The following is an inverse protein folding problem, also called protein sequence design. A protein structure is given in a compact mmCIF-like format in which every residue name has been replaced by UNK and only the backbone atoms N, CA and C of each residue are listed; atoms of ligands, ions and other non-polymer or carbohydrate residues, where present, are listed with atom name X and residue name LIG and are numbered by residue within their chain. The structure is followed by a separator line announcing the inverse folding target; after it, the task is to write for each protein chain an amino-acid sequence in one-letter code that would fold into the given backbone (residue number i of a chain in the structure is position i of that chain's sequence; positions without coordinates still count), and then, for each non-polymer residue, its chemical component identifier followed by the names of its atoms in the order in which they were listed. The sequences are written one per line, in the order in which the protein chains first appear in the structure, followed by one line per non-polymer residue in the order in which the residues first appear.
data_IF_194695453721
#
_entry.id   IF_194695453721
#
_cell.length_a   1.000
_cell.length_b   1.000
_cell.length_c   1.000
_cell.angle_alpha   90.00
_cell.angle_beta   90.00
_cell.angle_gamma   90.00
#
_symmetry.space_group_name_H-M   'P 1'
#
loop_
_entity.id
_entity.type
_entity.pdbx_description
1 polymer ?
#
# COMPACT_ATOMS: atom_id res chain seq x y z
N UNK A 1 0.79 -24.17 5.29
CA UNK A 1 0.16 -23.94 5.88
C UNK A 1 -0.22 -23.86 7.35
N UNK A 2 -0.67 -22.92 8.02
CA UNK A 2 -0.82 -22.68 9.14
C UNK A 2 -2.32 -21.82 9.34
N UNK A 3 -3.13 -22.78 10.16
CA UNK A 3 -4.67 -22.00 9.54
C UNK A 3 -4.85 -21.67 12.19
N UNK A 4 -5.49 -20.98 11.85
CA UNK A 4 -5.50 -20.36 13.75
C UNK A 4 -6.73 -19.30 13.51
N UNK A 5 -7.83 -19.50 14.74
CA UNK A 5 -8.74 -18.45 14.84
C UNK A 5 -7.95 -17.40 15.72
N UNK A 6 -7.67 -17.59 16.70
CA UNK A 6 -7.01 -15.94 17.53
C UNK A 6 -5.87 -16.30 17.64
N UNK A 7 -4.65 -15.21 17.75
CA UNK A 7 -3.54 -15.17 18.39
C UNK A 7 -2.53 -14.53 17.81
N UNK A 8 -1.26 -14.48 17.69
CA UNK A 8 0.29 -13.87 17.29
C UNK A 8 0.73 -14.99 16.64
N UNK A 9 0.88 -14.79 15.28
CA UNK A 9 2.03 -15.41 14.78
C UNK A 9 3.19 -15.04 14.49
N UNK A 10 4.37 -15.84 14.80
CA UNK A 10 5.77 -15.00 14.36
C UNK A 10 6.04 -15.78 13.46
N UNK A 11 7.32 -15.20 12.34
CA UNK A 11 7.83 -16.18 11.55
C UNK A 11 9.04 -15.68 11.68
N UNK A 12 9.63 -16.72 11.57
CA UNK A 12 11.69 -16.57 12.41
C UNK A 12 12.33 -17.48 11.45
N UNK A 13 13.46 -17.30 11.03
CA UNK A 13 14.22 -18.35 10.29
C UNK A 13 14.59 -19.42 11.01
N UNK A 14 14.25 -20.56 9.74
CA UNK A 14 15.08 -22.14 10.87
C UNK A 14 16.84 -21.49 10.60
N UNK A 15 17.81 -22.76 11.35
CA UNK A 15 19.01 -22.39 11.88
C UNK A 15 19.25 -23.83 10.66
N UNK A 16 18.37 -24.66 10.08
CA UNK A 16 18.47 -25.58 9.62
C UNK A 16 17.39 -25.44 8.72
N UNK A 17 17.37 -27.04 7.20
CA UNK A 17 16.68 -26.84 6.95
C UNK A 17 14.97 -27.43 7.27
N UNK A 18 15.28 -27.74 8.46
CA UNK A 18 13.98 -28.57 8.88
C UNK A 18 12.70 -27.56 9.15
N UNK A 19 11.65 -27.55 9.39
CA UNK A 19 10.95 -26.69 9.51
C UNK A 19 10.54 -27.39 11.09
N UNK A 20 10.22 -25.67 11.94
CA UNK A 20 9.89 -26.13 12.94
C UNK A 20 8.93 -25.48 13.29
N UNK A 21 7.87 -25.78 14.49
CA UNK A 21 6.53 -24.59 14.79
C UNK A 21 6.79 -24.69 16.32
N UNK A 22 6.67 -24.16 16.99
CA UNK A 22 6.04 -24.18 18.45
C UNK A 22 5.17 -22.93 18.58
N UNK A 23 3.87 -24.09 19.17
CA UNK A 23 2.76 -23.71 19.82
C UNK A 23 2.62 -23.24 21.18
N UNK A 24 2.07 -22.01 21.62
CA UNK A 24 1.47 -21.40 23.12
C UNK A 24 0.02 -21.42 23.47
N UNK A 25 -0.43 -22.39 23.95
CA UNK A 25 -2.15 -22.46 24.14
C UNK A 25 -1.98 -21.25 25.72
N UNK A 26 -2.93 -20.04 25.02
CA UNK A 26 -3.06 -18.98 26.29
C UNK A 26 -4.61 -19.20 26.94
N UNK A 27 -5.14 -19.45 27.70
CA UNK A 27 -6.94 -19.26 28.21
C UNK A 27 -6.34 -18.49 29.68
N UNK A 28 -7.06 -18.01 29.93
CA UNK A 28 -7.76 -17.16 31.16
C UNK A 28 -8.12 -18.28 32.51
N UNK A 29 -8.32 -19.13 32.04
CA UNK A 29 -9.06 -20.13 33.10
C UNK A 29 -8.17 -21.67 32.79
N UNK A 30 -7.58 -21.99 33.99
CA UNK A 30 -6.38 -23.50 33.56
C UNK A 30 -7.40 -24.43 32.55
N UNK A 31 -8.22 -24.99 33.22
CA UNK A 31 -9.77 -26.04 32.73
C UNK A 31 -9.73 -25.58 30.91
N UNK A 32 -9.87 -24.75 30.51
CA UNK A 32 -10.02 -24.29 28.97
C UNK A 32 -8.67 -24.60 28.44
N UNK A 33 -7.67 -24.49 29.10
CA UNK A 33 -6.61 -25.59 27.89
C UNK A 33 -6.60 -26.76 27.31
N UNK A 34 -7.71 -27.50 27.69
CA UNK A 34 -7.64 -29.08 27.83
C UNK A 34 -9.33 -28.31 25.94
N UNK A 35 -9.80 -27.64 25.78
CA UNK A 35 -10.42 -27.49 25.14
C UNK A 35 -9.91 -26.99 23.61
N UNK A 36 -8.72 -26.40 23.37
CA UNK A 36 -7.53 -26.61 22.39
C UNK A 36 -7.12 -27.47 21.91
N UNK A 37 -7.26 -28.20 20.40
CA UNK A 37 -6.53 -29.58 19.88
C UNK A 37 -5.72 -28.26 18.40
N UNK A 38 -4.76 -29.10 18.39
CA UNK A 38 -3.49 -28.25 16.77
C UNK A 38 -3.63 -29.90 16.22
N UNK A 39 -4.02 -29.64 14.96
CA UNK A 39 -4.07 -31.03 14.06
C UNK A 39 -3.30 -30.59 13.20
N UNK A 40 -2.25 -31.37 13.01
CA UNK A 40 -0.96 -31.55 11.74
C UNK A 40 -1.59 -32.55 11.15
N UNK A 41 -1.99 -32.06 9.41
CA UNK A 41 -2.08 -33.06 8.72
C UNK A 41 -1.12 -32.94 7.40
N UNK A 42 -0.58 -34.01 6.78
CA UNK A 42 0.27 -34.29 5.70
C UNK A 42 -0.17 -34.95 4.63
N UNK A 43 -0.13 -34.13 3.40
CA UNK A 43 -0.46 -34.48 2.19
C UNK A 43 0.06 -34.55 1.27
N UNK A 44 0.77 -35.28 0.39
CA UNK A 44 1.74 -34.66 -0.90
C UNK A 44 2.78 -33.99 -0.38
N UNK A 45 3.36 -33.97 0.66
CA UNK A 45 4.41 -32.82 0.61
C UNK A 45 4.29 -31.63 1.27
N UNK A 46 2.88 -31.40 1.34
CA UNK A 46 2.24 -29.92 2.21
C UNK A 46 1.82 -30.50 3.52
N UNK A 47 2.65 -29.91 4.59
CA UNK A 47 2.24 -29.73 6.25
C UNK A 47 1.16 -28.98 6.45
N UNK A 48 -0.19 -28.94 6.75
CA UNK A 48 -1.20 -28.12 7.02
C UNK A 48 -1.27 -28.23 8.72
N UNK A 49 -1.05 -27.09 9.62
CA UNK A 49 -1.45 -26.93 11.01
C UNK A 49 -2.85 -26.15 10.89
N UNK A 50 -3.67 -27.01 12.23
CA UNK A 50 -4.93 -26.26 12.19
C UNK A 50 -5.11 -25.95 13.63
N UNK A 51 -5.56 -25.23 14.15
CA UNK A 51 -6.02 -24.92 15.35
C UNK A 51 -7.78 -25.39 15.69
N UNK A 52 -8.28 -26.23 16.33
CA UNK A 52 -9.48 -26.29 16.97
C UNK A 52 -9.89 -26.01 18.42
N UNK A 53 -10.66 -25.08 17.80
CA UNK A 53 -11.36 -24.01 18.65
C UNK A 53 -12.47 -24.77 19.30
N UNK A 54 -13.37 -24.73 20.87
CA UNK A 54 -14.72 -24.82 20.96
C UNK A 54 -15.75 -24.34 20.41
N UNK A 55 -15.78 -24.01 19.06
CA UNK A 55 -16.76 -23.45 18.47
C UNK A 55 -18.40 -23.77 18.66
N UNK A 56 -18.74 -24.73 18.91
CA UNK A 56 -19.78 -25.39 19.07
C UNK A 56 -20.45 -25.14 20.62
N UNK A 57 -19.71 -25.01 21.30
CA UNK A 57 -19.61 -24.34 23.08
C UNK A 57 -19.83 -23.09 22.67
N UNK A 58 -19.00 -22.39 22.04
CA UNK A 58 -18.35 -20.48 22.00
C UNK A 58 -18.70 -20.13 20.76
N UNK A 59 -19.81 -19.18 20.93
CA UNK A 59 -19.86 -18.36 19.34
C UNK A 59 -19.22 -16.95 19.66
N UNK A 60 -18.30 -16.65 20.71
CA UNK A 60 -17.53 -15.32 21.15
C UNK A 60 -16.40 -15.85 21.70
N UNK A 61 -15.32 -15.74 20.98
CA UNK A 61 -13.75 -15.27 22.05
C UNK A 61 -13.26 -13.82 22.34
N UNK A 62 -12.61 -13.88 23.11
CA UNK A 62 -12.34 -12.71 23.71
C UNK A 62 -10.44 -12.73 23.54
N UNK A 63 -10.01 -11.27 22.39
CA UNK A 63 -8.97 -11.20 21.90
C UNK A 63 -8.38 -9.86 22.53
N UNK A 64 -7.60 -9.66 23.52
CA UNK A 64 -7.50 -7.97 23.62
C UNK A 64 -5.77 -7.85 23.83
N UNK A 65 -4.67 -8.15 22.44
CA UNK A 65 -3.83 -7.89 22.00
C UNK A 65 -3.39 -6.29 22.60
N UNK A 66 -1.87 -6.59 23.29
CA UNK A 66 -1.15 -5.03 23.82
C UNK A 66 -1.88 -3.84 23.13
N UNK A 67 -2.35 -3.56 22.15
CA UNK A 67 -2.49 -2.14 21.21
C UNK A 67 -2.82 -1.53 22.17
N UNK A 68 -2.11 -0.31 22.13
CA UNK A 68 -3.33 0.86 22.44
C UNK A 68 -3.80 1.47 21.26
N UNK A 69 -5.47 1.43 21.83
CA UNK A 69 -5.98 2.20 20.30
C UNK A 69 -6.98 1.24 19.95
N UNK A 70 -6.54 -0.37 19.56
CA UNK A 70 -7.07 -0.78 18.76
C UNK A 70 -8.33 -1.86 19.19
N UNK A 71 -9.33 -1.78 18.38
CA UNK A 71 -10.69 -2.74 19.05
C UNK A 71 -10.72 -3.75 17.61
N UNK A 72 -10.41 -5.10 17.86
CA UNK A 72 -10.64 -6.07 17.39
C UNK A 72 -12.17 -6.25 17.56
N UNK A 73 -13.03 -6.61 16.39
CA UNK A 73 -14.21 -7.03 16.68
C UNK A 73 -14.86 -7.34 15.16
N UNK A 74 -14.32 -8.73 14.80
CA UNK A 74 -14.65 -9.66 13.53
C UNK A 74 -15.11 -10.30 13.89
N UNK A 75 -16.25 -10.69 13.06
CA UNK A 75 -16.85 -12.20 12.54
C UNK A 75 -16.83 -13.26 11.75
N UNK A 76 -16.33 -14.11 11.65
CA UNK A 76 -15.85 -14.70 10.68
C UNK A 76 -16.70 -16.02 10.56
N UNK A 77 -16.34 -17.41 9.51
CA UNK A 77 -16.95 -18.73 9.95
C UNK A 77 -15.48 -19.14 10.17
N UNK A 78 -15.57 -19.83 10.75
CA UNK A 78 -14.43 -20.95 11.50
C UNK A 78 -15.45 -22.13 11.63
N UNK A 79 -14.54 -23.27 11.27
CA UNK A 79 -15.14 -25.11 11.18
C UNK A 79 -16.33 -24.58 10.77
N UNK A 80 -17.23 -23.73 10.35
CA UNK A 80 -18.38 -24.43 9.90
C UNK A 80 -19.10 -22.94 10.49
N UNK A 81 -18.78 -22.67 11.30
CA UNK A 81 -20.01 -21.76 12.87
C UNK A 81 -19.52 -20.58 12.49
N UNK A 82 -19.87 -19.87 12.80
CA UNK A 82 -19.97 -18.27 12.95
C UNK A 82 -19.79 -17.85 14.33
N UNK A 83 -18.50 -17.26 14.15
CA UNK A 83 -17.49 -16.71 15.35
C UNK A 83 -17.54 -15.47 15.62
N UNK A 84 -17.88 -15.10 16.59
CA UNK A 84 -17.04 -13.58 17.05
C UNK A 84 -15.77 -13.26 17.38
N UNK A 85 -14.89 -12.12 17.05
CA UNK A 85 -13.60 -12.24 17.81
C UNK A 85 -13.55 -10.55 18.93
N UNK A 86 -13.26 -10.46 20.01
CA UNK A 86 -13.39 -9.35 20.50
C UNK A 86 -12.91 -8.95 21.73
N UNK A 87 -12.24 -7.14 21.38
CA UNK A 87 -10.74 -7.11 22.42
C UNK A 87 -11.78 -6.13 23.60
N UNK A 88 -13.25 -6.41 23.69
CA UNK A 88 -14.25 -5.88 24.53
C UNK A 88 -14.84 -6.85 25.72
N UNK A 89 -15.08 -7.01 26.51
CA UNK A 89 -15.67 -8.09 27.55
C UNK A 89 -17.34 -7.82 27.73
N UNK A 90 -17.93 -7.14 26.47
CA UNK A 90 -19.15 -6.88 26.73
C UNK A 90 -20.05 -8.09 26.55
N UNK A 91 -19.78 -9.39 26.01
CA UNK A 91 -20.57 -10.64 25.70
C UNK A 91 -19.94 -11.82 27.32
N UNK A 92 -20.74 -11.69 27.78
CA UNK A 92 -20.68 -12.67 29.69
C UNK A 92 -20.09 -14.12 28.58
N UNK A 93 -20.58 -14.43 27.58
CA UNK A 93 -20.54 -15.63 27.01
C UNK A 93 -19.19 -15.84 26.21
N UNK A 94 -18.15 -15.05 26.31
CA UNK A 94 -17.11 -14.75 25.78
C UNK A 94 -16.13 -15.79 26.37
N UNK A 95 -15.38 -16.83 25.37
CA UNK A 95 -13.91 -17.38 26.47
C UNK A 95 -12.72 -16.52 25.81
N UNK A 96 -11.82 -16.86 26.83
CA UNK A 96 -10.88 -16.07 26.76
C UNK A 96 -9.78 -17.56 26.64
N UNK A 97 -9.32 -17.28 25.42
CA UNK A 97 -8.09 -18.71 24.84
C UNK A 97 -8.19 -18.31 23.49
N UNK A 98 -6.76 -18.47 23.49
CA UNK A 98 -6.28 -18.32 22.03
C UNK A 98 -4.75 -18.97 22.05
N UNK A 99 -4.07 -18.93 20.74
CA UNK A 99 -2.62 -19.96 20.78
C UNK A 99 -1.59 -18.67 19.50
N UNK A 100 -0.78 -18.69 20.11
CA UNK A 100 0.29 -18.19 19.49
C UNK A 100 1.06 -19.17 18.60
N UNK A 101 1.81 -18.95 18.00
CA UNK A 101 2.71 -20.00 16.73
C UNK A 101 3.93 -19.05 16.69
N UNK A 102 4.77 -19.76 16.74
CA UNK A 102 6.32 -19.10 16.27
C UNK A 102 6.59 -20.54 15.33
N UNK A 103 6.97 -19.42 14.15
CA UNK A 103 6.96 -20.72 12.81
C UNK A 103 9.20 -20.44 12.46
N UNK A 104 9.34 -21.34 12.98
CA UNK A 104 11.15 -21.30 11.94
C UNK A 104 10.90 -21.95 11.05
N UNK A 105 11.25 -21.05 9.73
CA UNK A 105 10.70 -21.81 8.11
C UNK A 105 12.28 -21.82 7.88
N UNK A 106 12.38 -22.24 7.16
CA UNK A 106 13.68 -23.13 6.14
C UNK A 106 13.75 -22.04 4.71
N UNK A 107 14.94 -21.76 4.85
CA UNK A 107 15.25 -20.87 3.11
C UNK A 107 14.40 -21.91 2.08
N UNK A 108 13.52 -20.68 1.32
CA UNK A 108 13.23 -21.10 0.02
C UNK A 108 11.78 -22.06 -0.02
N UNK A 109 11.31 -22.12 1.33
CA UNK A 109 9.97 -22.41 1.61
C UNK A 109 8.92 -21.85 1.21
N UNK A 110 7.52 -22.14 0.71
CA UNK A 110 6.40 -21.61 1.01
C UNK A 110 5.52 -21.73 2.03
N UNK A 111 5.08 -20.76 2.43
CA UNK A 111 4.71 -20.50 4.03
C UNK A 111 2.95 -19.77 3.89
N UNK A 112 1.97 -20.32 3.97
CA UNK A 112 0.76 -19.79 4.28
C UNK A 112 -0.16 -19.38 5.44
N UNK A 113 0.13 -18.30 5.65
CA UNK A 113 -0.66 -18.48 7.10
C UNK A 113 -2.07 -17.65 7.06
N UNK A 114 -3.19 -18.57 7.81
CA UNK A 114 -4.73 -18.10 7.83
C UNK A 114 -4.88 -17.39 9.14
N UNK A 115 -4.86 -16.16 9.99
CA UNK A 115 -5.52 -15.70 10.79
C UNK A 115 -6.80 -15.60 10.92
N UNK A 116 -7.70 -15.76 12.47
CA UNK A 116 -8.97 -14.98 11.84
C UNK A 116 -8.76 -13.65 12.62
N UNK A 117 -7.89 -13.63 13.78
CA UNK A 117 -7.59 -12.32 14.64
C UNK A 117 -6.50 -12.07 15.09
N UNK A 118 -6.04 -11.13 15.29
CA UNK A 118 -4.46 -11.01 15.87
C UNK A 118 -3.51 -10.99 14.77
N UNK A 119 -2.21 -10.74 15.11
CA UNK A 119 -1.16 -10.66 14.51
C UNK A 119 -0.48 -11.45 13.53
N UNK A 120 0.00 -10.92 12.57
CA UNK A 120 1.06 -11.99 12.02
C UNK A 120 2.85 -10.90 11.74
N UNK A 121 3.92 -11.35 12.34
CA UNK A 121 4.89 -10.73 12.29
C UNK A 121 6.16 -12.13 11.45
N UNK A 122 6.26 -11.38 10.65
CA UNK A 122 7.51 -12.45 10.14
C UNK A 122 8.86 -11.72 9.64
N UNK A 123 10.24 -12.06 9.92
CA UNK A 123 11.59 -10.96 10.62
C UNK A 123 12.64 -12.03 9.64
N UNK A 124 13.69 -11.29 9.41
CA UNK A 124 14.93 -12.33 8.78
C UNK A 124 14.29 -13.63 8.14
N UNK A 125 13.42 -13.55 6.82
CA UNK A 125 13.19 -14.98 6.34
C UNK A 125 13.64 -14.48 5.14
N UNK A 126 13.84 -15.96 4.17
CA UNK A 126 14.25 -16.34 2.42
C UNK A 126 12.80 -16.88 2.15
N UNK A 127 11.96 -16.52 2.20
CA UNK A 127 10.51 -17.35 1.91
C UNK A 127 9.27 -16.81 1.00
N UNK A 128 8.82 -17.48 0.00
CA UNK A 128 7.81 -17.30 -0.49
C UNK A 128 6.28 -17.18 1.13
N UNK A 129 5.79 -15.94 0.76
CA UNK A 129 5.06 -15.42 1.97
C UNK A 129 3.67 -15.20 1.83
N UNK A 130 2.35 -16.18 2.08
CA UNK A 130 1.21 -15.83 2.04
C UNK A 130 0.19 -15.32 3.32
N UNK A 131 -0.09 -14.34 3.57
CA UNK A 131 -0.01 -13.90 5.18
C UNK A 131 -1.42 -13.38 5.05
N UNK A 132 -2.34 -13.83 5.58
CA UNK A 132 -4.11 -13.33 5.67
C UNK A 132 -4.39 -13.16 7.40
N UNK A 133 -5.04 -12.09 7.61
CA UNK A 133 -5.97 -11.76 8.25
C UNK A 133 -7.26 -11.55 7.83
N UNK A 134 -8.14 -11.85 8.97
CA UNK A 134 -10.00 -11.31 8.81
C UNK A 134 -9.76 -9.41 10.11
N UNK A 135 -8.77 -9.73 10.78
CA UNK A 135 -8.67 -8.57 11.67
C UNK A 135 -7.56 -8.76 12.38
N UNK A 136 -6.33 -7.59 12.16
CA UNK A 136 -4.94 -7.28 12.92
C UNK A 136 -4.34 -7.29 11.88
N UNK A 137 -3.38 -6.93 12.27
CA UNK A 137 -2.03 -6.12 11.38
C UNK A 137 -1.41 -6.99 11.06
N UNK A 138 -0.28 -6.81 9.95
CA UNK A 138 0.71 -7.96 9.04
C UNK A 138 2.04 -7.45 9.18
N UNK A 139 2.46 -7.76 9.71
CA UNK A 139 3.87 -6.91 9.49
C UNK A 139 5.57 -8.20 8.64
N UNK A 140 6.34 -7.51 7.87
CA UNK A 140 7.33 -8.16 7.40
C UNK A 140 8.38 -7.07 7.02
N UNK A 141 9.64 -7.60 8.19
CA UNK A 141 10.97 -6.98 7.97
C UNK A 141 12.27 -8.08 7.71
N UNK A 142 13.15 -7.43 6.61
CA UNK A 142 14.31 -8.33 6.50
C UNK A 142 14.37 -9.35 5.47
N UNK A 143 12.94 -9.50 4.56
CA UNK A 143 12.34 -10.59 4.10
C UNK A 143 12.69 -10.80 2.45
N UNK A 144 13.16 -11.76 2.36
CA UNK A 144 13.04 -12.15 0.23
C UNK A 144 12.28 -13.22 0.02
N UNK A 145 11.56 -13.33 -1.44
CA UNK A 145 10.96 -13.69 -1.91
C UNK A 145 9.68 -12.65 -2.37
N UNK A 146 8.86 -13.67 -2.51
CA UNK A 146 7.07 -13.21 -3.08
C UNK A 146 6.68 -13.48 -1.74
N UNK A 147 5.85 -11.92 -0.89
CA UNK A 147 4.87 -11.48 -0.14
C UNK A 147 4.06 -11.15 -0.58
N UNK A 148 2.77 -11.61 0.11
CA UNK A 148 1.29 -11.15 -0.01
C UNK A 148 1.05 -10.94 1.25
N UNK A 149 0.36 -10.09 1.45
CA UNK A 149 -0.30 -9.40 2.56
C UNK A 149 -1.51 -9.01 2.52
N UNK A 150 -2.40 -9.87 3.25
CA UNK A 150 -4.04 -9.53 3.07
C UNK A 150 -4.57 -9.26 4.42
N UNK A 151 -4.97 -8.25 4.62
CA UNK A 151 -5.61 -8.21 6.01
C UNK A 151 -6.93 -7.59 5.75
N UNK A 152 -8.74 -7.82 6.53
CA UNK A 152 -9.84 -7.67 5.82
C UNK A 152 -9.41 -6.13 7.00
N UNK A 153 -9.46 -5.76 8.02
CA UNK A 153 -9.08 -4.41 9.05
C UNK A 153 -7.72 -4.52 9.75
N UNK A 154 -6.33 -3.99 9.88
CA UNK A 154 -5.65 -4.01 9.97
C UNK A 154 -3.97 -3.05 9.27
N UNK A 155 -3.23 -2.62 10.16
CA UNK A 155 -2.18 -2.11 9.51
C UNK A 155 -1.28 -3.08 8.79
N UNK A 156 -0.92 -3.14 7.23
CA UNK A 156 -0.12 -3.45 6.75
C UNK A 156 1.65 -2.58 6.92
N UNK A 157 2.57 -3.86 7.20
CA UNK A 157 4.19 -2.75 7.14
C UNK A 157 4.97 -3.88 6.39
N UNK A 158 5.48 -3.31 5.61
CA UNK A 158 6.66 -4.17 5.44
C UNK A 158 8.18 -3.08 5.15
N UNK A 159 9.21 -3.43 5.91
CA UNK A 159 10.86 -3.02 5.47
C UNK A 159 11.57 -4.22 5.16
N UNK A 160 12.66 -3.54 4.51
CA UNK A 160 14.02 -4.28 4.03
C UNK A 160 13.47 -5.61 3.35
N UNK A 161 12.48 -5.72 2.16
CA UNK A 161 12.10 -6.33 1.52
C UNK A 161 12.50 -6.94 -0.07
N UNK A 162 13.25 -7.95 -0.53
CA UNK A 162 14.01 -7.94 -1.65
C UNK A 162 12.63 -9.29 -2.08
N UNK A 163 12.19 -8.43 -2.97
CA UNK A 163 10.79 -9.43 -4.29
C UNK A 163 10.05 -8.62 -4.48
N UNK A 164 8.76 -9.49 -4.79
CA UNK A 164 7.52 -8.96 -5.34
C UNK A 164 6.89 -8.71 -3.85
N UNK A 165 5.88 -7.50 -4.06
CA UNK A 165 5.08 -7.33 -2.67
C UNK A 165 3.75 -7.00 -3.10
N UNK A 166 2.66 -7.77 -2.50
CA UNK A 166 1.49 -7.04 -2.31
C UNK A 166 1.21 -7.03 -1.13
N UNK A 167 0.30 -6.29 -1.03
CA UNK A 167 -0.06 -5.15 0.12
C UNK A 167 -1.69 -4.97 0.06
N UNK A 168 -2.58 -5.71 0.46
CA UNK A 168 -4.04 -5.07 0.54
C UNK A 168 -4.98 -5.15 1.99
N UNK A 169 -5.14 -4.03 2.04
CA UNK A 169 -6.47 -3.85 3.47
C UNK A 169 -7.56 -3.50 3.03
N UNK A 170 -8.56 -3.91 3.97
CA UNK A 170 -10.01 -3.09 3.76
C UNK A 170 -10.38 -2.02 4.52
N UNK A 171 -9.41 -1.06 5.22
CA UNK A 171 -9.36 -0.43 5.66
C UNK A 171 -8.02 0.14 7.01
N UNK A 172 -7.28 -0.73 6.67
CA UNK A 172 -5.95 -0.50 7.75
C UNK A 172 -4.74 0.54 6.95
N UNK A 173 -4.08 1.16 7.71
CA UNK A 173 -3.00 1.87 6.73
C UNK A 173 -1.93 0.69 6.34
N UNK A 174 -1.18 1.23 4.65
CA UNK A 174 -0.20 0.16 4.41
C UNK A 174 1.27 1.55 4.44
N UNK A 175 2.32 0.74 4.99
CA UNK A 175 3.45 1.55 5.22
C UNK A 175 4.42 0.34 4.36
N UNK A 176 5.35 0.91 3.54
CA UNK A 176 6.79 0.04 2.95
C UNK A 176 7.56 0.69 2.85
N UNK A 177 8.59 0.52 3.45
CA UNK A 177 10.04 1.22 3.06
C UNK A 177 11.62 0.00 2.85
N UNK A 178 12.07 0.97 2.29
CA UNK A 178 13.28 0.05 1.35
C UNK A 178 13.07 -1.17 0.91
N UNK A 179 12.76 -0.99 -0.17
CA UNK A 179 11.70 -2.26 -0.74
C UNK A 179 12.56 -2.25 -2.29
N UNK A 180 13.02 -3.89 -2.74
CA UNK A 180 13.93 -3.71 -3.84
C UNK A 180 12.96 -4.73 -4.87
N UNK A 181 12.03 -4.74 -5.66
CA UNK A 181 11.09 -5.50 -6.42
C UNK A 181 10.07 -4.50 -6.38
N UNK A 182 9.46 -4.80 -7.48
CA UNK A 182 7.51 -4.85 -7.60
C UNK A 182 6.90 -4.11 -6.62
N UNK A 183 5.58 -3.19 -6.17
CA UNK A 183 4.78 -3.52 -4.81
C UNK A 183 3.24 -2.65 -5.93
N UNK A 184 2.65 -3.63 -5.30
CA UNK A 184 1.09 -3.40 -5.15
C UNK A 184 0.81 -2.80 -3.88
N UNK A 185 -0.26 -1.78 -3.42
CA UNK A 185 -0.49 -1.66 -2.46
C UNK A 185 -2.03 -1.06 -2.71
N UNK A 186 -3.06 -1.50 -1.88
CA UNK A 186 -4.50 -1.54 -2.29
C UNK A 186 -5.25 -1.13 -1.24
N UNK A 187 -5.87 -0.20 -0.64
CA UNK A 187 -6.60 -0.16 0.51
C UNK A 187 -8.15 0.82 0.35
N UNK A 188 -8.92 0.32 1.22
CA UNK A 188 -10.21 0.71 0.81
C UNK A 188 -10.44 2.41 1.52
N UNK A 189 -9.65 2.72 2.49
CA UNK A 189 -10.27 3.90 3.18
C UNK A 189 -8.39 4.16 4.23
N UNK A 190 -7.42 3.38 3.83
CA UNK A 190 -6.26 4.04 4.76
C UNK A 190 -5.65 4.65 3.95
N UNK A 191 -4.19 5.71 4.61
CA UNK A 191 -3.23 6.11 3.45
C UNK A 191 -2.37 4.95 2.97
N UNK A 192 -1.59 5.28 2.05
CA UNK A 192 -0.75 4.36 2.06
C UNK A 192 1.02 5.48 1.70
N UNK A 193 1.78 4.72 2.63
CA UNK A 193 3.24 5.65 2.72
C UNK A 193 4.03 4.40 2.03
N UNK A 194 4.96 4.75 0.56
CA UNK A 194 6.01 4.47 0.78
C UNK A 194 7.41 4.68 0.39
N UNK A 195 8.27 4.26 0.61
CA UNK A 195 9.87 5.16 1.07
C UNK A 195 10.89 4.17 0.47
N UNK A 196 11.73 4.80 -0.25
CA UNK A 196 13.01 4.13 -0.74
C UNK A 196 12.59 2.87 -1.72
N UNK A 197 11.91 2.89 -2.55
CA UNK A 197 11.01 1.49 -3.16
C UNK A 197 11.97 1.83 -4.71
N UNK A 198 13.10 0.54 -5.23
CA UNK A 198 13.64 0.37 -6.58
C UNK A 198 12.91 -0.75 -7.23
N UNK A 199 11.93 -0.21 -8.33
CA UNK A 199 10.70 -1.19 -8.85
C UNK A 199 9.83 -0.08 -9.24
N UNK A 200 8.62 -0.70 -9.56
CA UNK A 200 7.45 -0.11 -10.31
C UNK A 200 6.67 -0.01 -8.97
N UNK A 201 6.05 0.85 -8.76
CA UNK A 201 4.64 0.71 -7.82
C UNK A 201 3.21 1.31 -8.06
N UNK A 202 2.44 0.72 -7.87
CA UNK A 202 1.06 1.07 -7.94
C UNK A 202 0.06 0.33 -6.63
N UNK A 203 0.17 2.20 -6.27
CA UNK A 203 -1.16 1.92 -5.02
C UNK A 203 -2.42 3.02 -5.22
N UNK A 204 -2.93 2.17 -4.92
CA UNK A 204 -4.74 2.43 -5.15
C UNK A 204 -5.38 2.69 -3.73
N UNK A 205 -6.19 3.98 -3.33
CA UNK A 205 -6.66 4.10 -1.93
C UNK A 205 -8.20 4.73 -2.01
N UNK A 206 -9.64 4.12 -2.11
CA UNK A 206 -10.31 4.66 -1.71
C UNK A 206 -10.89 6.53 -1.62
N UNK A 207 -10.47 6.14 0.11
CA UNK A 207 -10.21 7.64 1.01
C UNK A 207 -8.94 8.08 0.73
N UNK A 208 -8.12 7.77 1.46
CA UNK A 208 -6.65 7.94 2.11
C UNK A 208 -6.00 8.47 0.92
N UNK A 209 -4.98 9.55 1.85
CA UNK A 209 -3.75 9.87 1.38
C UNK A 209 -2.72 9.15 0.48
N UNK A 210 -2.19 9.09 -0.74
CA UNK A 210 -0.86 8.37 -0.93
C UNK A 210 0.37 9.26 -0.94
N UNK A 211 1.21 9.21 0.15
CA UNK A 211 2.89 9.64 -0.21
C UNK A 211 3.89 8.61 -0.25
N UNK A 212 4.45 9.05 -1.36
CA UNK A 212 5.93 8.36 -2.30
C UNK A 212 6.82 9.30 -2.22
N UNK A 213 7.66 8.53 -1.53
CA UNK A 213 8.87 9.31 -1.56
C UNK A 213 10.31 8.47 -1.93
N UNK A 214 11.16 9.03 -2.82
CA UNK A 214 12.60 8.48 -3.10
C UNK A 214 11.72 6.83 -3.80
N UNK A 215 11.41 6.97 -4.93
CA UNK A 215 10.85 5.74 -5.63
C UNK A 215 11.69 5.96 -7.16
N UNK A 216 11.92 5.09 -7.18
CA UNK A 216 12.98 4.40 -8.51
C UNK A 216 12.68 2.98 -9.72
N UNK A 217 11.31 3.68 -10.41
CA UNK A 217 11.06 2.78 -10.99
C UNK A 217 9.58 3.57 -11.37
N UNK A 218 8.50 2.66 -12.31
CA UNK A 218 7.18 3.46 -12.83
C UNK A 218 6.07 3.36 -11.52
N UNK A 219 5.43 4.92 -11.32
CA UNK A 219 4.45 4.84 -10.52
C UNK A 219 3.25 5.32 -10.56
N UNK A 220 2.59 4.42 -10.42
CA UNK A 220 1.08 4.77 -10.51
C UNK A 220 0.05 4.70 -9.39
N UNK A 221 -0.61 5.96 -9.22
CA UNK A 221 -1.34 6.23 -8.00
C UNK A 221 -2.95 6.61 -8.20
N UNK A 222 -3.50 6.17 -7.19
CA UNK A 222 -5.11 6.47 -7.58
C UNK A 222 -5.79 6.40 -6.11
N UNK A 223 -5.99 7.83 -6.30
CA UNK A 223 -6.98 7.83 -4.58
C UNK A 223 -8.55 8.48 -5.06
N UNK A 224 -9.92 7.69 -4.71
CA UNK A 224 -10.87 8.58 -5.15
C UNK A 224 -11.43 9.95 -4.35
N UNK A 225 -10.82 10.44 -3.40
CA UNK A 225 -10.78 11.41 -2.19
C UNK A 225 -9.08 12.34 -1.33
N UNK A 226 -8.43 11.08 -1.48
CA UNK A 226 -7.51 11.78 -0.84
C UNK A 226 -6.38 12.75 -1.83
N UNK A 227 -5.08 13.12 -0.98
CA UNK A 227 -4.69 13.93 -2.04
C UNK A 227 -2.94 12.99 -2.21
N UNK A 228 -2.36 12.93 -3.52
CA UNK A 228 -0.91 12.32 -3.72
C UNK A 228 -0.08 13.03 -3.63
N UNK A 229 1.00 12.74 -3.02
CA UNK A 229 2.31 13.35 -2.94
C UNK A 229 3.62 12.56 -3.22
N UNK A 230 4.16 12.92 -4.23
CA UNK A 230 5.63 12.52 -4.75
C UNK A 230 6.50 12.82 -4.57
N UNK A 231 8.06 12.71 -3.62
CA UNK A 231 8.77 13.70 -3.37
C UNK A 231 9.94 12.28 -3.77
N UNK A 232 10.96 12.99 -4.89
CA UNK A 232 12.04 12.40 -5.14
C UNK A 232 11.83 11.25 -5.83
N UNK A 233 10.67 11.48 -6.55
CA UNK A 233 10.75 10.04 -7.95
C UNK A 233 11.40 10.32 -8.97
N UNK A 234 11.55 8.71 -9.47
CA UNK A 234 12.05 9.20 -10.65
C UNK A 234 11.31 8.02 -12.19
N UNK A 235 11.37 8.26 -12.98
CA UNK A 235 10.83 7.33 -14.12
C UNK A 235 9.34 8.09 -14.39
N UNK A 236 8.55 7.44 -15.00
CA UNK A 236 6.83 7.52 -15.63
C UNK A 236 5.98 7.67 -14.31
N UNK A 237 5.47 8.73 -14.43
CA UNK A 237 4.34 8.98 -13.34
C UNK A 237 2.69 8.78 -13.80
N UNK A 238 2.07 7.95 -13.38
CA UNK A 238 0.53 8.30 -13.72
C UNK A 238 -0.26 8.31 -11.97
N UNK A 239 -0.57 9.96 -11.94
CA UNK A 239 -1.50 9.87 -10.56
C UNK A 239 -2.88 10.63 -10.60
N UNK A 240 -3.92 10.25 -10.13
CA UNK A 240 -5.35 10.30 -10.38
C UNK A 240 -5.82 10.79 -8.86
N UNK A 241 -6.48 12.09 -8.71
CA UNK A 241 -7.78 11.60 -7.45
C UNK A 241 -8.54 12.59 -8.20
N UNK A 242 -9.79 12.28 -7.39
CA UNK A 242 -11.38 12.66 -7.71
C UNK A 242 -11.45 13.76 -7.19
N UNK A 243 -10.84 14.43 -5.76
CA UNK A 243 -10.97 15.26 -4.84
C UNK A 243 -9.59 16.26 -4.39
N UNK A 244 -8.90 15.20 -3.92
CA UNK A 244 -7.24 15.43 -3.29
C UNK A 244 -6.76 16.41 -4.14
N UNK A 245 -5.20 16.73 -3.59
CA UNK A 245 -4.74 17.43 -4.55
C UNK A 245 -3.60 17.31 -4.85
N UNK A 246 -2.88 17.17 -5.97
CA UNK A 246 -1.50 16.28 -6.84
C UNK A 246 -0.42 16.52 -6.82
N UNK A 247 0.55 16.76 -5.84
CA UNK A 247 1.78 17.96 -5.55
C UNK A 247 3.02 16.71 -5.92
N UNK A 248 3.78 16.96 -7.00
CA UNK A 248 5.41 16.00 -7.01
C UNK A 248 6.21 17.16 -7.13
N UNK A 249 7.20 16.73 -6.26
CA UNK A 249 8.81 17.79 -5.35
C UNK A 249 9.93 16.71 -6.22
N UNK A 250 10.99 17.55 -6.64
CA UNK A 250 11.93 16.75 -6.58
C UNK A 250 12.30 15.69 -8.14
N UNK A 251 10.63 15.94 -8.67
CA UNK A 251 10.50 14.60 -9.71
C UNK A 251 11.64 15.05 -11.08
N UNK A 252 12.26 13.71 -11.12
CA UNK A 252 13.51 13.19 -11.84
C UNK A 252 13.26 13.06 -13.49
N UNK A 253 12.37 13.29 -14.18
CA UNK A 253 12.19 13.07 -15.25
C UNK A 253 12.33 11.73 -15.79
N UNK A 254 10.83 11.30 -15.74
CA UNK A 254 10.51 9.99 -17.02
C UNK A 254 10.05 10.65 -18.32
N UNK A 255 9.82 9.39 -19.33
CA UNK A 255 9.18 9.77 -20.33
C UNK A 255 7.51 10.49 -20.72
N UNK A 256 6.71 10.09 -19.59
CA UNK A 256 6.01 10.15 -19.33
C UNK A 256 5.60 10.87 -18.11
N UNK A 257 4.75 12.05 -18.04
CA UNK A 257 3.99 12.61 -16.73
C UNK A 257 2.54 13.07 -16.96
N UNK A 258 1.52 12.20 -16.05
CA UNK A 258 0.05 11.63 -16.44
C UNK A 258 -0.46 12.24 -14.93
N UNK A 259 -1.24 13.49 -15.14
CA UNK A 259 -1.70 13.85 -13.91
C UNK A 259 -3.39 14.35 -14.03
N UNK A 260 -4.35 13.91 -13.60
CA UNK A 260 -5.84 14.07 -13.65
C UNK A 260 -6.06 14.45 -12.26
N UNK A 261 -7.21 15.51 -11.68
CA UNK A 261 -7.98 15.78 -11.01
C UNK A 261 -9.08 16.20 -11.05
N UNK A 262 -9.96 15.99 -10.36
CA UNK A 262 -11.54 16.60 -10.36
C UNK A 262 -11.47 17.89 -9.86
N UNK A 263 -11.11 18.60 -8.62
CA UNK A 263 -10.99 18.91 -7.68
C UNK A 263 -10.32 20.15 -6.95
N UNK A 264 -8.98 19.27 -7.20
CA UNK A 264 -8.03 19.63 -6.51
C UNK A 264 -6.95 20.18 -7.68
N UNK A 265 -5.63 21.10 -7.12
CA UNK A 265 -4.77 21.93 -7.56
C UNK A 265 -3.32 20.80 -7.86
N UNK A 266 -2.84 20.55 -9.11
CA UNK A 266 -1.90 19.98 -9.41
C UNK A 266 -0.38 21.27 -9.06
N UNK A 267 0.41 20.65 -8.37
CA UNK A 267 1.63 21.22 -8.41
C UNK A 267 2.93 20.51 -9.17
N UNK A 268 3.67 20.71 -9.96
CA UNK A 268 4.99 19.31 -10.59
C UNK A 268 6.10 20.75 -10.66
N UNK A 269 7.18 19.86 -9.67
CA UNK A 269 8.42 20.65 -9.58
C UNK A 269 9.33 19.64 -9.56
N UNK A 270 10.34 19.49 -11.17
CA UNK A 270 10.56 18.31 -11.20
C UNK A 270 11.76 18.71 -12.36
N UNK A 271 12.47 18.06 -12.93
CA UNK A 271 13.27 17.92 -14.00
C UNK A 271 12.23 17.65 -15.24
N UNK A 272 11.88 18.43 -15.93
CA UNK A 272 11.03 17.99 -17.88
C UNK A 272 12.14 17.61 -18.42
N UNK A 273 13.16 17.81 -18.41
CA UNK A 273 14.11 17.44 -19.79
C UNK A 273 14.36 16.42 -20.45
N UNK A 274 13.68 15.25 -20.06
CA UNK A 274 13.58 14.28 -20.68
C UNK A 274 12.38 13.96 -21.36
N UNK A 275 11.03 14.40 -21.10
CA UNK A 275 9.63 14.43 -20.68
C UNK A 275 9.33 14.28 -22.28
N UNK A 276 8.94 13.14 -22.79
CA UNK A 276 7.98 13.00 -24.20
C UNK A 276 6.40 13.25 -23.94
N UNK A 277 6.12 13.10 -23.06
CA UNK A 277 4.49 13.12 -22.93
C UNK A 277 4.31 13.79 -21.39
N UNK A 278 3.76 15.19 -21.57
CA UNK A 278 3.22 15.78 -20.42
C UNK A 278 1.46 15.65 -20.10
N UNK A 279 0.74 15.18 -19.64
CA UNK A 279 -0.83 15.73 -19.61
C UNK A 279 -0.97 15.89 -18.63
N UNK A 280 -1.66 17.05 -17.99
CA UNK A 280 -2.16 17.61 -16.72
C UNK A 280 -3.57 18.13 -17.06
N UNK A 281 -4.14 17.20 -15.96
CA UNK A 281 -6.22 17.84 -16.23
C UNK A 281 -6.39 18.38 -14.69
N UNK A 282 -6.75 19.29 -15.44
CA UNK A 282 -8.18 19.80 -13.34
C UNK A 282 -8.96 20.39 -13.65
N UNK A 283 -9.94 20.13 -13.08
CA UNK A 283 -11.26 20.32 -13.29
C UNK A 283 -11.90 21.80 -12.78
N UNK A 284 -11.46 22.29 -11.40
CA UNK A 284 -11.69 23.37 -10.45
C UNK A 284 -10.24 24.25 -10.13
N UNK A 285 -9.54 23.53 -9.85
CA UNK A 285 -7.49 24.02 -9.30
C UNK A 285 -7.13 24.47 -10.36
N UNK A 286 -5.63 25.22 -9.94
CA UNK A 286 -4.82 25.78 -10.35
C UNK A 286 -3.83 24.73 -11.04
N UNK A 287 -3.12 24.64 -12.25
CA UNK A 287 -2.05 23.89 -12.35
C UNK A 287 -0.85 24.85 -12.09
N UNK A 288 0.33 24.31 -11.21
CA UNK A 288 1.78 25.15 -11.33
C UNK A 288 2.84 24.09 -11.80
N UNK A 289 3.41 23.95 -12.64
CA UNK A 289 4.07 23.31 -12.92
C UNK A 289 5.68 24.61 -13.50
N UNK A 290 6.84 24.04 -12.32
CA UNK A 290 8.51 24.43 -11.99
C UNK A 290 8.91 23.65 -12.80
N UNK A 291 9.88 24.02 -13.49
CA UNK A 291 11.40 23.32 -13.92
C UNK A 291 12.48 23.55 -14.00
N UNK A 292 13.60 22.52 -13.60
CA UNK A 292 14.56 22.85 -13.31
C UNK A 292 15.66 22.88 -14.73
N UNK A 293 15.27 22.31 -15.98
CA UNK A 293 15.83 22.10 -16.99
C UNK A 293 14.94 22.57 -18.22
N UNK A 294 14.65 23.15 -19.37
CA UNK A 294 14.23 23.28 -20.48
C UNK A 294 13.62 22.58 -21.44
N UNK A 295 12.23 22.07 -21.26
CA UNK A 295 11.93 20.56 -21.80
C UNK A 295 11.88 21.07 -23.45
N UNK A 296 11.84 19.75 -24.50
CA UNK A 296 11.78 19.85 -26.17
C UNK A 296 10.17 19.68 -26.06
N UNK A 297 9.53 20.29 -26.12
CA UNK A 297 7.80 19.68 -26.06
C UNK A 297 7.07 21.08 -26.71
N UNK A 298 6.05 20.20 -27.51
CA UNK A 298 5.10 21.44 -28.09
C UNK A 298 3.95 21.83 -26.37
N UNK A 299 4.09 23.09 -26.44
CA UNK A 299 2.79 23.23 -25.75
C UNK A 299 1.35 23.35 -25.66
N UNK A 300 0.39 22.96 -25.32
CA UNK A 300 -0.95 23.44 -25.54
C UNK A 300 -1.83 23.62 -23.75
N UNK A 301 -1.78 24.59 -23.61
CA UNK A 301 -2.30 25.11 -22.12
C UNK A 301 -3.83 25.94 -22.54
N UNK A 302 -4.89 25.30 -22.01
CA UNK A 302 -6.44 26.02 -21.53
C UNK A 302 -7.18 26.34 -19.98
N UNK A 303 -6.88 27.37 -20.31
CA UNK A 303 -7.26 27.80 -18.53
C UNK A 303 -8.39 28.84 -18.92
N UNK A 304 -9.46 29.24 -18.31
CA UNK A 304 -10.65 30.00 -18.29
C UNK A 304 -10.26 31.56 -17.25
N UNK A 305 -8.98 31.29 -16.39
CA UNK A 305 -9.02 32.66 -15.78
C UNK A 305 -7.72 32.82 -16.04
N UNK A 306 -6.70 32.27 -16.00
CA UNK A 306 -5.02 32.62 -16.37
C UNK A 306 -4.34 31.73 -17.09
N UNK A 307 -3.12 32.37 -17.45
CA UNK A 307 -1.92 31.97 -18.12
C UNK A 307 -0.83 32.32 -18.16
N UNK A 308 -0.01 31.92 -17.30
CA UNK A 308 1.47 32.11 -17.05
C UNK A 308 2.39 31.46 -17.32
N UNK A 309 3.28 32.28 -18.43
CA UNK A 309 3.89 31.04 -19.26
C UNK A 309 5.52 31.72 -19.10
N UNK A 310 6.62 31.37 -19.04
CA UNK A 310 8.14 32.15 -18.77
C UNK A 310 9.14 30.61 -19.11
N UNK A 311 9.67 30.95 -20.00
CA UNK A 311 10.38 30.03 -20.31
C UNK A 311 11.21 30.34 -21.70
N UNK A 312 12.60 30.15 -21.66
CA UNK A 312 13.42 30.30 -22.70
C UNK A 312 13.22 29.45 -24.41
N UNK A 313 13.73 30.04 -24.69
CA UNK A 313 13.74 28.85 -26.64
C UNK A 313 11.84 28.88 -26.68
N UNK A 314 11.26 29.82 -26.16
CA UNK A 314 10.02 29.89 -27.09
C UNK A 314 10.17 30.15 -28.59
N UNK A 315 9.13 29.17 -29.50
CA UNK A 315 8.53 29.84 -30.66
C UNK A 315 7.54 29.37 -31.17
N UNK A 316 7.10 29.51 -32.03
CA UNK A 316 5.50 29.47 -32.32
C UNK A 316 4.77 29.62 -31.92
N UNK A 317 4.69 30.91 -31.24
CA UNK A 317 4.15 31.25 -29.89
C UNK A 317 2.26 32.07 -30.46
N UNK A 318 0.81 31.40 -29.87
CA UNK A 318 0.15 31.45 -30.29
C UNK A 318 -0.89 32.08 -29.04
N UNK A 319 -1.37 32.98 -29.16
CA UNK A 319 -2.22 33.12 -27.52
C UNK A 319 -3.94 33.63 -28.24
N UNK A 320 -4.80 33.05 -27.56
CA UNK A 320 -5.95 33.41 -27.79
C UNK A 320 -6.81 33.35 -26.27
N UNK A 321 -8.31 33.96 -26.45
CA UNK A 321 -8.75 34.36 -25.13
C UNK A 321 -8.79 32.43 -24.82
N UNK A 322 -8.43 32.13 -23.15
CA UNK A 322 -8.40 30.86 -22.88
C UNK A 322 -7.41 29.77 -23.00
N UNK A 323 -6.88 30.43 -23.98
CA UNK A 323 -5.86 28.51 -24.98
C UNK A 323 -4.26 29.52 -25.11
N UNK A 324 -3.06 29.04 -25.00
CA UNK A 324 -2.01 29.32 -25.10
C UNK A 324 -1.35 28.17 -25.57
N UNK A 325 -0.62 27.96 -26.81
CA UNK A 325 -0.01 27.19 -27.75
C UNK A 325 1.49 27.88 -28.02
N UNK A 326 2.63 26.84 -28.03
CA UNK A 326 4.08 27.19 -28.17
C UNK A 326 4.44 26.35 -28.71
N UNK A 327 6.41 26.12 -29.19
CA UNK A 327 7.09 25.30 -28.90
C UNK A 327 8.17 26.01 -27.96
N UNK A 328 8.53 24.80 -26.97
CA UNK A 328 9.88 24.89 -26.41
C UNK A 328 10.97 24.41 -26.58
N UNK A 329 11.97 24.79 -27.43
CA UNK A 329 13.19 24.04 -28.25
C UNK A 329 12.80 23.44 -29.38
N UNK A 330 13.13 21.99 -29.25
CA UNK A 330 12.70 21.50 -31.08
C UNK A 330 11.11 21.05 -31.08
N UNK A 331 10.55 20.96 -29.59
CA UNK A 331 9.32 20.34 -29.61
C UNK A 331 9.19 18.58 -30.00
N UNK A 332 10.05 17.92 -29.13
CA UNK A 332 10.23 16.82 -29.52
C UNK A 332 9.28 15.83 -29.00
N UNK A 333 8.57 16.24 -27.84
CA UNK A 333 7.67 15.93 -26.90
C UNK A 333 6.33 16.57 -27.04
N UNK A 334 5.58 15.79 -26.56
CA UNK A 334 4.19 17.02 -25.59
C UNK A 334 3.83 17.35 -24.83
N UNK A 335 3.31 18.66 -24.55
CA UNK A 335 2.37 19.20 -23.51
C UNK A 335 1.45 19.50 -23.59
N UNK A 336 0.38 19.27 -22.65
CA UNK A 336 -1.12 19.44 -22.63
C UNK A 336 -1.43 19.95 -21.34
N UNK A 337 -1.70 20.80 -20.72
CA UNK A 337 -2.19 21.22 -19.58
C UNK A 337 -4.07 22.13 -19.75
N UNK A 338 -5.13 21.46 -19.20
CA UNK A 338 -5.90 21.85 -19.12
C UNK A 338 -6.45 22.17 -17.65
N UNK A 339 -7.02 23.41 -17.55
CA UNK A 339 -7.72 23.49 -15.97
C UNK A 339 -9.23 24.06 -16.86
N UNK A 340 -10.28 23.74 -15.88
CA UNK A 340 -11.39 24.21 -15.98
C UNK A 340 -11.82 25.72 -15.20
N UNK A 341 -10.93 26.15 -14.21
CA UNK A 341 -11.54 26.99 -13.16
C UNK A 341 -10.46 27.95 -12.75
N UNK A 342 -9.37 27.38 -12.83
CA UNK A 342 -7.63 27.85 -11.86
C UNK A 342 -7.02 28.58 -12.99
N UNK A 343 -5.94 29.00 -12.49
CA UNK A 343 -4.76 29.03 -13.61
C UNK A 343 -3.78 28.14 -13.96
N UNK A 344 -3.19 28.39 -14.59
CA UNK A 344 -1.96 28.01 -15.40
C UNK A 344 -0.74 28.70 -14.74
N UNK A 345 0.22 28.29 -14.32
CA UNK A 345 1.62 28.85 -14.36
C UNK A 345 2.62 27.65 -14.74
N UNK A 346 3.46 28.13 -15.59
CA UNK A 346 4.52 26.96 -16.57
C UNK A 346 5.61 27.83 -16.55
N UNK A 347 6.61 27.12 -15.50
CA UNK A 347 8.17 28.21 -15.18
C UNK A 347 9.32 27.48 -15.33
N UNK A 348 10.65 28.35 -15.63
CA UNK A 348 11.70 27.59 -15.63
C UNK A 348 12.07 28.08 -13.61
N UNK A 349 12.61 27.37 -13.07
CA UNK A 349 13.55 27.93 -11.75
C UNK A 349 14.62 28.55 -12.50
#
# INVERSE_FOLDING_TARGET
VVRNLVGEVRVLPAQSNELRIESTIVAADKADLNKIEIIQLEESGQIEIRTRYPVEDYSYFYYAPDYRNSTTNTSVRYQGEKVGVGSKRRNKNAIDIHVDYVIYLPRRAELKVALAAGKIDARDVDADLGLDTKSGAIGITNTQGVAILDTGSGQLTASAHVGRLSLDTGSGDITASSVTGDVYADTGSGGIELQDIVGNITADTGSGDITITQANGKVSADTGSGSIELEGTTGSVNADTGSGSIKLVDWRGGEQLLVDTGSGSVRVDGDLGQVERLDIETGSGSVRVFTSTVPSVRLDISSRTGIDVDMPQLSEVKKSRGRYRARIGEGAGVASIETGSGSVTFKLK
#
